data_IF_590907480561
#
_entry.id   IF_590907480561
#
_cell.length_a   1.000
_cell.length_b   1.000
_cell.length_c   1.000
_cell.angle_alpha   90.00
_cell.angle_beta   90.00
_cell.angle_gamma   90.00
#
_symmetry.space_group_name_H-M   'P 1'
#
loop_
_entity.id
_entity.type
_entity.pdbx_description
1 polymer ?
#
# COMPACT_ATOMS: atom_id res chain seq x y z
N UNK A 1 -21.11 -19.66 -12.40
CA UNK A 1 -21.47 -18.20 -13.12
C UNK A 1 -20.19 -17.77 -14.18
N UNK A 2 -20.65 -17.47 -15.34
CA UNK A 2 -19.50 -17.48 -15.94
C UNK A 2 -18.80 -15.54 -15.54
N UNK A 3 -18.05 -14.92 -15.91
CA UNK A 3 -17.87 -13.73 -15.60
C UNK A 3 -18.05 -12.94 -16.96
N UNK A 4 -18.92 -11.91 -16.39
CA UNK A 4 -18.91 -11.11 -17.75
C UNK A 4 -20.22 -10.74 -18.53
N UNK A 5 -21.58 -11.42 -18.15
CA UNK A 5 -22.50 -11.07 -18.95
C UNK A 5 -23.34 -11.14 -18.13
N UNK A 6 -23.93 -9.92 -17.93
CA UNK A 6 -25.34 -9.39 -16.82
C UNK A 6 -26.29 -9.44 -18.09
N UNK A 7 -27.66 -10.00 -18.16
CA UNK A 7 -28.78 -9.60 -18.62
C UNK A 7 -29.59 -8.68 -18.00
N UNK A 8 -30.35 -8.01 -18.64
CA UNK A 8 -31.40 -6.97 -18.47
C UNK A 8 -32.56 -7.56 -19.10
N UNK A 9 -33.92 -7.24 -18.35
CA UNK A 9 -35.32 -7.84 -19.06
C UNK A 9 -35.52 -6.57 -18.87
N UNK A 10 -36.43 -6.21 -20.18
CA UNK A 10 -37.18 -5.18 -20.89
C UNK A 10 -38.41 -5.16 -21.45
N UNK A 11 -39.41 -5.53 -20.77
CA UNK A 11 -40.69 -5.26 -22.23
C UNK A 11 -40.64 -6.70 -22.72
N UNK A 12 -40.10 -7.58 -22.11
CA UNK A 12 -40.32 -9.15 -22.89
C UNK A 12 -39.18 -9.28 -23.53
N UNK A 13 -38.45 -8.57 -24.28
CA UNK A 13 -37.30 -8.90 -24.77
C UNK A 13 -35.71 -9.22 -23.69
N UNK A 14 -34.99 -10.58 -24.20
CA UNK A 14 -33.53 -10.31 -23.73
C UNK A 14 -32.66 -9.55 -24.62
N UNK A 15 -32.16 -8.22 -24.07
CA UNK A 15 -31.35 -7.70 -24.77
C UNK A 15 -29.98 -7.78 -24.06
N UNK A 16 -28.96 -8.07 -24.82
CA UNK A 16 -27.48 -8.82 -24.34
C UNK A 16 -26.77 -6.98 -24.11
N UNK A 17 -26.92 -6.46 -23.17
CA UNK A 17 -25.78 -5.42 -22.52
C UNK A 17 -24.28 -6.02 -23.09
N UNK A 18 -23.50 -5.37 -23.71
CA UNK A 18 -22.06 -5.45 -23.30
C UNK A 18 -21.84 -4.28 -22.55
N UNK A 19 -21.43 -4.93 -21.46
CA UNK A 19 -20.46 -3.77 -20.73
C UNK A 19 -19.19 -4.19 -21.38
N UNK A 20 -18.56 -2.78 -21.52
CA UNK A 20 -17.17 -2.80 -21.64
C UNK A 20 -16.73 -3.20 -20.27
N UNK A 21 -15.61 -3.43 -20.47
CA UNK A 21 -14.52 -3.96 -18.98
C UNK A 21 -14.20 -2.83 -18.94
N UNK A 22 -14.12 -1.27 -18.33
CA UNK A 22 -13.42 -0.22 -18.19
C UNK A 22 -11.70 -0.32 -17.93
N UNK A 23 -10.75 -0.73 -18.67
CA UNK A 23 -9.74 -0.88 -18.33
C UNK A 23 -9.24 0.63 -17.59
N UNK A 24 -8.50 0.25 -15.79
CA UNK A 24 -8.60 1.10 -15.27
C UNK A 24 -7.36 1.37 -15.25
N UNK A 25 -6.70 2.27 -15.69
CA UNK A 25 -5.56 2.89 -15.94
C UNK A 25 -4.63 2.46 -14.72
N UNK A 26 -3.28 2.26 -15.06
CA UNK A 26 -2.54 1.42 -14.24
C UNK A 26 -1.50 2.53 -13.69
N UNK A 27 -1.23 2.94 -12.85
CA UNK A 27 -0.40 3.82 -12.41
C UNK A 27 0.89 3.66 -13.26
N UNK A 28 1.46 5.14 -14.04
CA UNK A 28 3.35 4.65 -14.35
C UNK A 28 4.10 4.62 -12.91
N UNK A 29 4.41 3.66 -12.67
CA UNK A 29 5.55 3.35 -11.68
C UNK A 29 6.46 3.31 -11.97
N UNK A 30 7.87 4.22 -11.95
CA UNK A 30 8.96 4.43 -11.92
C UNK A 30 9.88 3.53 -10.96
N UNK A 31 10.71 2.41 -11.40
CA UNK A 31 11.85 1.97 -10.61
C UNK A 31 13.22 2.28 -10.10
N UNK A 32 13.78 2.36 -9.40
CA UNK A 32 15.26 2.75 -8.74
C UNK A 32 15.62 1.68 -8.09
N UNK A 33 17.41 2.21 -7.95
CA UNK A 33 17.82 1.27 -6.75
C UNK A 33 18.83 2.29 -6.61
N UNK A 34 19.30 2.32 -5.38
CA UNK A 34 20.26 3.16 -4.82
C UNK A 34 21.30 2.36 -4.45
N UNK A 35 22.70 2.98 -4.31
CA UNK A 35 23.46 2.38 -4.21
C UNK A 35 23.95 1.25 -2.99
N UNK A 36 23.03 1.64 -1.75
CA UNK A 36 22.75 0.77 -0.86
C UNK A 36 21.81 -0.66 -1.56
N UNK A 37 21.67 -0.70 -2.33
CA UNK A 37 20.62 -1.95 -2.73
C UNK A 37 18.87 -1.83 -2.66
N UNK A 38 18.73 -0.61 -1.80
CA UNK A 38 17.24 0.21 -1.56
C UNK A 38 16.60 0.10 -2.92
N UNK A 39 15.36 -0.93 -3.17
CA UNK A 39 14.77 -0.42 -4.81
C UNK A 39 13.51 0.57 -3.82
N UNK A 40 13.28 1.42 -4.61
CA UNK A 40 12.50 2.37 -4.35
C UNK A 40 11.53 2.60 -5.94
N UNK A 41 10.13 2.02 -5.77
CA UNK A 41 9.25 2.96 -6.58
C UNK A 41 8.14 3.83 -6.55
N UNK A 42 8.61 4.77 -7.40
CA UNK A 42 7.84 6.15 -7.54
C UNK A 42 6.53 6.41 -8.65
N UNK A 43 5.32 6.41 -7.96
CA UNK A 43 4.19 6.57 -8.93
C UNK A 43 3.48 7.80 -8.80
N UNK A 44 4.22 8.80 -9.76
CA UNK A 44 3.39 10.43 -9.53
C UNK A 44 1.76 10.50 -10.00
N UNK A 45 0.84 10.48 -9.64
CA UNK A 45 0.04 11.10 -9.61
C UNK A 45 -0.39 12.62 -9.50
N UNK A 46 -0.60 13.50 -10.49
CA UNK A 46 -1.00 14.73 -10.28
C UNK A 46 -1.84 15.31 -10.15
N UNK A 47 -2.83 14.34 -10.16
CA UNK A 47 -4.18 14.64 -9.67
C UNK A 47 -4.37 14.88 -8.13
N UNK A 48 -3.77 14.43 -7.34
CA UNK A 48 -3.71 14.25 -5.74
C UNK A 48 -2.53 15.51 -4.98
N UNK A 49 -3.21 16.53 -4.55
CA UNK A 49 -2.28 17.00 -3.80
C UNK A 49 -1.27 16.59 -2.67
N UNK A 50 -1.84 15.11 -2.41
CA UNK A 50 -1.10 14.60 -1.11
C UNK A 50 -0.20 13.57 -1.61
N UNK A 51 0.85 13.02 -1.14
CA UNK A 51 1.56 11.78 -0.88
C UNK A 51 1.48 10.66 0.13
N UNK A 52 1.90 9.37 0.16
CA UNK A 52 1.98 8.66 0.88
C UNK A 52 3.36 7.69 0.23
N UNK A 53 4.02 7.72 1.29
CA UNK A 53 5.19 6.94 1.34
C UNK A 53 5.10 5.50 2.47
N UNK A 54 5.83 4.69 1.78
CA UNK A 54 5.57 3.42 2.60
C UNK A 54 7.27 2.67 2.06
N UNK A 55 7.67 2.28 2.87
CA UNK A 55 8.84 1.22 3.56
C UNK A 55 8.68 -0.28 3.57
N UNK A 56 9.09 -1.26 2.90
CA UNK A 56 8.35 -2.54 3.09
C UNK A 56 9.81 -3.27 3.40
N UNK A 57 10.03 -4.29 4.58
CA UNK A 57 11.23 -5.07 4.80
C UNK A 57 10.20 -6.42 4.50
N UNK A 58 11.31 -7.09 3.44
CA UNK A 58 10.65 -8.68 3.32
C UNK A 58 11.15 -9.69 4.35
N UNK A 59 10.69 -9.18 5.76
CA UNK A 59 11.05 -10.08 6.66
C UNK A 59 9.54 -10.08 7.60
N UNK A 60 9.00 -10.86 8.24
CA UNK A 60 8.19 -11.43 9.11
C UNK A 60 7.36 -12.12 9.76
N UNK A 61 6.73 -12.50 10.56
CA UNK A 61 6.77 -13.71 11.45
C UNK A 61 6.91 -15.20 10.65
N UNK A 62 6.78 -15.04 9.41
CA UNK A 62 7.18 -16.44 8.71
C UNK A 62 8.22 -16.66 8.66
N UNK A 63 9.36 -15.81 8.73
CA UNK A 63 10.86 -15.78 9.40
C UNK A 63 11.13 -16.09 10.74
N UNK A 64 10.32 -16.74 11.56
CA UNK A 64 10.28 -16.85 13.08
C UNK A 64 10.60 -18.02 13.38
N UNK A 65 11.28 -18.50 14.13
CA UNK A 65 12.03 -19.70 15.02
C UNK A 65 10.79 -20.32 16.04
N UNK A 66 10.50 -21.47 15.89
CA UNK A 66 9.63 -21.57 17.73
C UNK A 66 10.38 -21.11 18.84
N UNK A 67 10.17 -20.93 19.70
CA UNK A 67 10.88 -19.97 20.89
C UNK A 67 11.02 -18.73 20.92
N UNK A 68 10.89 -17.97 19.80
CA UNK A 68 10.80 -16.67 19.39
C UNK A 68 9.76 -16.02 18.45
N UNK A 69 8.62 -16.68 18.57
CA UNK A 69 7.23 -15.88 17.98
C UNK A 69 6.79 -14.82 18.42
N UNK A 70 6.55 -14.14 17.34
CA UNK A 70 6.08 -12.59 17.70
C UNK A 70 7.00 -11.81 17.60
N UNK A 71 8.54 -11.90 17.94
CA UNK A 71 9.62 -10.56 17.48
C UNK A 71 9.44 -10.11 16.50
N UNK A 72 9.14 -10.53 15.18
CA UNK A 72 8.94 -8.94 13.75
C UNK A 72 7.58 -7.84 14.37
N UNK A 73 6.66 -8.48 14.85
CA UNK A 73 5.28 -7.41 15.32
C UNK A 73 6.17 -7.14 17.05
N UNK A 74 6.98 -7.42 17.74
CA UNK A 74 7.53 -6.56 18.82
C UNK A 74 8.46 -5.34 18.27
N UNK A 75 8.90 -6.16 17.73
CA UNK A 75 9.82 -5.02 16.69
C UNK A 75 9.25 -4.13 16.14
N UNK A 76 8.36 -3.93 15.52
CA UNK A 76 7.12 -2.98 14.84
C UNK A 76 6.94 -1.86 15.90
N UNK A 77 6.41 -2.64 17.34
CA UNK A 77 6.38 -1.77 18.34
C UNK A 77 7.47 -0.67 18.88
N UNK A 78 8.65 -1.31 18.45
CA UNK A 78 10.01 -0.68 19.03
C UNK A 78 10.60 0.31 17.92
N UNK A 79 10.14 0.15 17.09
CA UNK A 79 10.00 1.46 15.79
C UNK A 79 10.29 3.02 15.95
N UNK A 80 8.93 2.85 17.09
CA UNK A 80 8.05 3.54 17.46
C UNK A 80 8.69 4.51 18.96
N UNK A 81 9.45 3.39 19.86
CA UNK A 81 10.38 3.99 21.23
C UNK A 81 11.23 4.93 20.89
N UNK A 82 11.56 5.67 19.63
CA UNK A 82 12.34 6.64 19.52
C UNK A 82 14.15 6.03 18.87
N UNK A 83 14.82 7.36 18.72
CA UNK A 83 15.85 6.60 18.06
C UNK A 83 17.15 7.60 18.77
N UNK A 84 18.29 7.45 18.32
CA UNK A 84 19.42 8.30 18.92
C UNK A 84 18.80 10.14 18.43
N UNK A 85 18.06 9.90 17.25
CA UNK A 85 18.09 11.58 16.78
C UNK A 85 16.38 12.31 17.08
N UNK A 86 15.88 10.95 17.30
CA UNK A 86 14.71 11.46 17.40
C UNK A 86 14.03 10.66 18.87
N UNK A 87 13.29 11.36 20.00
CA UNK A 87 12.86 10.76 21.01
C UNK A 87 11.59 10.17 20.82
N UNK A 88 10.89 9.25 21.80
CA UNK A 88 9.91 8.16 21.83
C UNK A 88 8.24 9.73 21.68
N UNK A 89 7.86 9.18 20.28
CA UNK A 89 6.33 10.34 20.04
C UNK A 89 6.86 11.62 19.19
N UNK A 90 8.24 12.09 18.88
CA UNK A 90 8.80 13.05 18.22
C UNK A 90 8.09 12.95 16.90
N UNK A 91 8.41 11.67 16.31
CA UNK A 91 7.94 11.38 15.00
C UNK A 91 6.43 11.59 14.88
N UNK A 92 5.17 11.11 15.55
CA UNK A 92 4.05 11.12 15.65
C UNK A 92 3.65 12.44 15.84
N UNK A 93 4.54 12.66 16.50
CA UNK A 93 3.79 14.52 16.88
C UNK A 93 4.48 15.54 15.54
N UNK A 94 5.79 15.37 14.75
CA UNK A 94 5.99 16.19 13.63
C UNK A 94 4.87 15.49 12.77
N UNK A 95 4.48 13.97 12.31
CA UNK A 95 3.87 13.91 11.61
C UNK A 95 1.97 14.59 11.45
N UNK A 96 2.13 14.87 12.70
CA UNK A 96 0.08 14.81 13.14
C UNK A 96 0.70 16.65 12.76
N UNK A 97 1.59 17.61 12.92
CA UNK A 97 2.07 19.10 13.37
C UNK A 97 1.73 19.43 11.34
N UNK A 98 1.72 18.54 10.66
CA UNK A 98 1.52 18.63 8.88
C UNK A 98 0.40 17.76 8.45
N UNK A 99 -0.96 17.42 9.53
CA UNK A 99 -1.95 17.00 8.90
C UNK A 99 -2.11 15.38 8.49
N UNK A 100 -0.97 14.83 8.44
CA UNK A 100 -1.14 13.48 7.97
C UNK A 100 -1.19 12.33 8.86
N UNK A 101 -0.81 11.14 8.55
CA UNK A 101 -0.79 10.13 9.84
C UNK A 101 0.29 9.29 9.24
#
# INVERSE_FOLDING_TARGET
MIPGRSVRYKRGRIETVRMHASRVPRPRVRRFRLRNGLEVLLAPNPASPTASVWVWYRVGSKNEHPGITGGAHWLEHMLFQGTPKYAKGEIDRAILNWGAS
#
